data_IF_129129608172
#
_entry.id   IF_129129608172
#
_cell.length_a   1.000
_cell.length_b   1.000
_cell.length_c   1.000
_cell.angle_alpha   90.00
_cell.angle_beta   90.00
_cell.angle_gamma   90.00
#
_symmetry.space_group_name_H-M   'P 1'
#
loop_
_entity.id
_entity.type
_entity.pdbx_description
1 polymer ?
#
# COMPACT_ATOMS: atom_id res chain seq x y z
N UNK A 1 -19.08 9.15 18.26
CA UNK A 1 -17.51 8.38 17.91
C UNK A 1 -18.24 7.28 17.49
N UNK A 2 -18.39 6.76 15.90
CA UNK A 2 -19.09 5.23 15.62
C UNK A 2 -18.54 5.75 14.04
N UNK A 3 -17.46 6.03 13.71
CA UNK A 3 -16.73 5.68 12.14
C UNK A 3 -15.68 4.82 12.00
N UNK A 4 -15.18 4.47 12.48
CA UNK A 4 -13.93 3.35 12.81
C UNK A 4 -14.30 2.39 12.39
N UNK A 5 -15.33 1.82 12.22
CA UNK A 5 -15.37 0.54 11.65
C UNK A 5 -15.33 -0.30 10.47
N UNK A 6 -15.84 1.31 9.51
CA UNK A 6 -16.78 1.39 8.49
C UNK A 6 -15.04 1.33 7.58
N UNK A 7 -14.22 2.51 7.71
CA UNK A 7 -13.14 2.63 7.48
C UNK A 7 -12.26 1.47 7.58
N UNK A 8 -12.06 1.09 8.24
CA UNK A 8 -11.13 -0.35 8.47
C UNK A 8 -11.76 -1.37 7.91
N UNK A 9 -13.04 -1.96 7.28
CA UNK A 9 -13.85 -3.24 6.71
C UNK A 9 -13.81 -2.87 5.36
N UNK A 10 -13.68 -1.26 4.85
CA UNK A 10 -13.21 -0.71 3.37
C UNK A 10 -11.93 -1.15 2.92
N UNK A 11 -10.88 -0.96 3.88
CA UNK A 11 -9.18 -0.96 3.68
C UNK A 11 -9.14 -2.67 3.62
N UNK A 12 -9.49 -2.93 4.64
CA UNK A 12 -9.44 -4.55 4.90
C UNK A 12 -9.80 -5.70 3.38
N UNK A 13 -11.12 -4.96 3.30
CA UNK A 13 -11.88 -5.79 1.80
C UNK A 13 -11.13 -5.47 0.42
N UNK A 14 -10.13 -3.95 0.14
CA UNK A 14 -9.48 -3.21 -0.32
C UNK A 14 -8.28 -4.28 -0.64
N UNK A 15 -7.82 -4.42 0.44
CA UNK A 15 -6.80 -5.33 0.73
C UNK A 15 -6.23 -6.32 0.11
N UNK A 16 -8.11 -6.84 0.04
CA UNK A 16 -7.93 -8.48 -0.54
C UNK A 16 -8.19 -8.74 -1.94
N UNK A 17 -9.01 -7.70 -2.14
CA UNK A 17 -9.33 -8.09 -3.86
C UNK A 17 -8.31 -7.89 -4.76
N UNK A 18 -7.10 -7.27 -3.98
CA UNK A 18 -5.78 -7.08 -5.04
C UNK A 18 -4.74 -8.30 -4.58
N UNK A 19 -4.12 -8.66 -5.40
CA UNK A 19 -2.74 -9.60 -5.23
C UNK A 19 -1.51 -8.84 -4.70
N UNK A 20 -1.51 -7.51 -3.77
CA UNK A 20 -0.74 -6.46 -3.76
C UNK A 20 0.09 -6.70 -2.25
N UNK A 21 -0.34 -8.12 -1.39
CA UNK A 21 0.50 -8.63 -0.07
C UNK A 21 0.15 -9.72 -0.45
N UNK A 22 1.35 -10.86 -0.18
CA UNK A 22 0.74 -12.59 0.21
C UNK A 22 -0.49 -12.80 1.37
N UNK A 23 -0.58 -13.92 1.57
CA UNK A 23 -2.03 -14.14 2.46
C UNK A 23 -1.50 -13.88 3.99
N UNK A 24 -2.56 -13.41 4.58
CA UNK A 24 -2.22 -13.02 5.63
C UNK A 24 -3.83 -13.34 6.61
N UNK A 25 -3.79 -13.91 7.99
CA UNK A 25 -4.88 -14.62 8.82
C UNK A 25 -5.46 -13.17 9.47
N UNK A 26 -4.31 -12.24 10.39
CA UNK A 26 -4.32 -11.58 11.48
C UNK A 26 -4.27 -9.86 10.85
N UNK A 27 -4.56 -8.95 11.48
CA UNK A 27 -4.34 -7.53 10.52
C UNK A 27 -4.21 -6.68 12.03
N UNK A 28 -3.67 -5.52 12.09
CA UNK A 28 -3.74 -4.22 13.24
C UNK A 28 -4.25 -3.14 11.83
N UNK A 29 -5.14 -2.20 11.88
CA UNK A 29 -5.23 -0.97 11.68
C UNK A 29 -5.40 0.35 12.84
N UNK A 30 -4.13 0.84 12.77
CA UNK A 30 -4.26 2.28 13.86
C UNK A 30 -3.94 3.21 13.25
N UNK A 31 -4.33 4.09 13.82
CA UNK A 31 -4.40 5.57 13.49
C UNK A 31 -4.75 5.64 12.35
N UNK A 32 -6.43 5.56 11.78
CA UNK A 32 -6.75 5.48 10.88
C UNK A 32 -7.02 7.18 10.82
N UNK A 33 -6.95 7.88 9.52
CA UNK A 33 -6.96 9.17 9.20
C UNK A 33 -8.18 9.30 7.89
N UNK A 34 -9.37 9.66 7.69
CA UNK A 34 -10.51 10.16 6.35
C UNK A 34 -10.70 11.40 6.25
N UNK A 35 -10.25 11.35 5.09
CA UNK A 35 -10.58 12.97 4.66
C UNK A 35 -11.05 12.92 3.13
N UNK A 36 -11.23 14.45 2.46
CA UNK A 36 -11.63 14.55 1.36
C UNK A 36 -10.68 15.45 0.74
N UNK A 37 -9.85 15.33 -0.72
CA UNK A 37 -9.48 16.56 -1.15
C UNK A 37 -9.91 16.59 -2.93
N UNK A 38 -10.54 17.82 -2.63
CA UNK A 38 -10.99 18.23 -4.10
C UNK A 38 -12.77 17.35 -4.66
N UNK A 39 -12.94 17.00 -3.53
CA UNK A 39 -14.06 16.17 -3.26
C UNK A 39 -13.77 14.15 -3.91
N UNK A 40 -12.48 14.41 -3.50
CA UNK A 40 -12.14 12.61 -3.74
C UNK A 40 -12.18 12.46 -2.15
N UNK A 41 -12.63 11.31 -2.12
CA UNK A 41 -12.44 10.56 -0.60
C UNK A 41 -10.94 9.87 -0.58
N UNK A 42 -10.71 9.98 0.70
CA UNK A 42 -9.04 8.85 1.37
C UNK A 42 -9.26 8.34 2.42
N UNK A 43 -8.43 7.60 2.83
CA UNK A 43 -8.02 6.69 4.21
C UNK A 43 -6.70 6.76 4.49
N UNK A 44 -5.93 6.81 5.54
CA UNK A 44 -4.51 6.71 5.56
C UNK A 44 -4.64 6.02 7.02
N UNK A 45 -3.30 5.08 6.82
CA UNK A 45 -3.93 4.74 8.62
C UNK A 45 -2.32 3.53 8.56
N UNK A 46 -1.75 3.13 9.65
CA UNK A 46 -0.42 2.67 9.85
C UNK A 46 -1.50 0.97 10.22
N UNK A 47 -0.81 0.37 9.17
CA UNK A 47 -1.19 -1.44 9.13
C UNK A 47 0.44 -2.47 9.10
N UNK A 48 -0.60 -3.17 10.26
CA UNK A 48 0.24 -4.58 10.23
C UNK A 48 -0.79 -5.83 9.80
N UNK A 49 0.33 -6.38 8.60
CA UNK A 49 -0.27 -8.17 8.50
C UNK A 49 0.42 -8.90 8.71
N UNK A 50 -0.14 -9.94 9.67
CA UNK A 50 0.71 -10.94 9.86
C UNK A 50 -0.20 -12.11 10.25
N UNK A 51 0.86 -13.37 10.40
CA UNK A 51 0.03 -15.05 10.40
C UNK A 51 0.77 -15.19 11.69
N UNK A 52 -0.10 -16.11 12.82
CA UNK A 52 0.19 -16.58 14.11
C UNK A 52 0.15 -17.88 14.10
N UNK A 53 0.92 -18.53 14.13
CA UNK A 53 0.85 -20.02 14.64
C UNK A 53 1.19 -20.33 15.91
N UNK A 54 0.34 -21.33 16.51
CA UNK A 54 0.21 -22.29 18.02
C UNK A 54 1.02 -23.29 17.62
N UNK A 55 1.76 -23.65 17.85
CA UNK A 55 2.71 -25.21 18.10
C UNK A 55 2.52 -25.82 19.45
N UNK A 56 2.06 -27.35 19.72
CA UNK A 56 2.82 -27.76 20.82
C UNK A 56 4.03 -27.86 20.93
N UNK A 57 5.03 -27.20 22.08
CA UNK A 57 6.45 -27.83 22.15
C UNK A 57 6.40 -28.18 23.70
N UNK A 58 7.62 -28.98 23.62
CA UNK A 58 8.14 -30.18 24.52
C UNK A 58 7.27 -31.94 24.65
N UNK A 59 7.69 -32.52 25.43
CA UNK A 59 7.45 -33.85 25.18
C UNK A 59 6.43 -34.14 26.39
N UNK A 60 5.75 -35.37 26.18
CA UNK A 60 5.15 -35.81 27.75
C UNK A 60 4.55 -34.86 27.78
N UNK A 61 4.27 -34.96 29.66
CA UNK A 61 3.41 -34.33 30.32
C UNK A 61 3.21 -32.39 29.82
N UNK A 62 5.05 -32.26 29.85
CA UNK A 62 5.49 -30.89 29.88
C UNK A 62 5.01 -30.12 28.29
N UNK A 63 4.37 -30.29 28.03
CA UNK A 63 3.99 -30.22 26.69
C UNK A 63 3.41 -29.02 26.94
N UNK A 64 3.53 -27.89 26.15
CA UNK A 64 3.22 -26.33 26.12
C UNK A 64 2.88 -25.71 25.46
N UNK A 65 1.84 -24.71 25.05
CA UNK A 65 1.60 -23.94 23.48
C UNK A 65 2.82 -23.21 23.17
N UNK A 66 3.34 -23.01 22.17
CA UNK A 66 4.24 -21.97 21.58
C UNK A 66 3.57 -21.36 20.70
N UNK A 67 3.38 -19.69 20.65
CA UNK A 67 2.37 -19.08 20.00
C UNK A 67 3.83 -18.18 19.43
N UNK A 68 4.11 -18.70 17.64
CA UNK A 68 4.67 -17.71 16.72
C UNK A 68 4.19 -16.60 16.34
N UNK A 69 4.35 -15.36 15.81
CA UNK A 69 3.98 -14.53 14.84
C UNK A 69 4.78 -14.25 13.88
N UNK A 70 4.68 -14.43 12.53
CA UNK A 70 4.93 -13.55 11.89
C UNK A 70 4.13 -12.71 10.60
N UNK A 71 5.42 -11.59 11.14
CA UNK A 71 4.93 -10.35 10.05
C UNK A 71 5.01 -10.30 8.41
N UNK A 72 3.93 -10.35 7.80
CA UNK A 72 4.08 -10.45 6.10
C UNK A 72 4.14 -8.77 5.88
N UNK A 73 3.26 -7.90 6.22
CA UNK A 73 3.73 -6.79 6.06
C UNK A 73 3.56 -5.45 7.65
N UNK A 74 4.39 -4.43 7.44
CA UNK A 74 4.10 -3.23 8.34
C UNK A 74 4.63 -2.12 7.47
N UNK A 75 3.54 -0.95 7.79
CA UNK A 75 3.42 0.24 6.71
C UNK A 75 2.44 1.13 6.76
N UNK A 76 2.27 1.85 6.60
CA UNK A 76 1.35 3.40 5.78
C UNK A 76 0.29 2.20 4.74
N UNK A 77 -0.77 2.45 4.71
CA UNK A 77 -1.49 2.93 3.62
C UNK A 77 -2.26 3.54 3.40
N UNK A 78 -2.43 4.00 1.96
CA UNK A 78 -3.35 5.18 1.59
C UNK A 78 -4.22 4.60 0.94
N UNK A 79 -5.37 4.70 0.77
CA UNK A 79 -6.69 4.17 0.11
C UNK A 79 -7.66 5.30 -0.62
N UNK A 80 -7.49 5.84 -1.90
CA UNK A 80 -7.64 6.83 -2.53
C UNK A 80 -8.78 6.38 -3.25
N UNK A 81 -9.99 7.31 -3.48
CA UNK A 81 -10.96 7.00 -4.57
C UNK A 81 -10.37 7.87 -5.79
N UNK A 82 -10.76 6.87 -6.78
CA UNK A 82 -10.79 7.02 -8.21
C UNK A 82 -11.61 7.75 -8.80
N UNK A 83 -11.68 8.97 -9.65
CA UNK A 83 -13.00 9.77 -10.10
C UNK A 83 -14.27 8.49 -10.96
N UNK A 84 -13.27 8.10 -11.44
CA UNK A 84 -14.10 6.91 -11.89
C UNK A 84 -13.43 5.57 -12.15
N UNK A 85 -14.44 4.66 -12.15
CA UNK A 85 -14.67 2.98 -11.67
C UNK A 85 -13.07 2.26 -13.17
N UNK A 86 -12.46 2.10 -12.67
CA UNK A 86 -10.89 1.25 -13.38
C UNK A 86 -11.56 0.21 -13.30
N UNK A 87 -11.61 -0.55 -15.09
CA UNK A 87 -12.14 -1.38 -15.37
C UNK A 87 -11.36 -2.87 -14.94
N UNK A 88 -9.97 -2.61 -14.72
CA UNK A 88 -9.22 -3.42 -14.65
C UNK A 88 -8.79 -3.68 -13.66
N UNK A 89 -7.73 -4.87 -13.27
CA UNK A 89 -6.88 -4.74 -11.87
C UNK A 89 -5.61 -4.41 -12.49
N UNK A 90 -4.93 -3.61 -11.71
CA UNK A 90 -3.52 -2.76 -11.98
C UNK A 90 -2.90 -3.01 -10.71
N UNK A 91 -1.81 -3.43 -10.74
CA UNK A 91 -0.97 -3.52 -9.53
C UNK A 91 0.85 -2.91 -10.49
N UNK A 92 1.18 -2.05 -9.36
CA UNK A 92 2.41 -1.54 -9.42
C UNK A 92 3.16 -1.91 -8.73
N UNK A 93 4.73 -2.02 -8.91
CA UNK A 93 5.42 -2.72 -7.29
C UNK A 93 6.61 -2.26 -7.81
N UNK A 94 7.38 -1.33 -6.75
CA UNK A 94 8.62 -0.97 -6.94
C UNK A 94 9.88 -2.30 -6.74
N UNK A 95 10.85 -1.86 -6.88
CA UNK A 95 12.36 -2.84 -7.06
C UNK A 95 12.15 -4.02 -6.04
N UNK A 96 12.14 -5.06 -6.64
CA UNK A 96 12.26 -6.60 -5.38
C UNK A 96 13.52 -6.22 -4.95
N UNK A 97 14.17 -5.94 -3.55
CA UNK A 97 15.01 -5.60 -2.79
C UNK A 97 14.85 -7.02 -2.08
N UNK A 98 16.32 -7.75 -2.28
CA UNK A 98 16.36 -8.95 -1.43
C UNK A 98 16.08 -9.01 0.33
N UNK A 99 14.89 -9.90 0.81
CA UNK A 99 15.08 -9.75 2.21
C UNK A 99 13.98 -8.78 2.72
N UNK A 100 13.74 -7.94 1.96
CA UNK A 100 12.79 -6.64 1.81
C UNK A 100 11.29 -6.33 1.36
N UNK A 101 11.54 -7.66 0.60
CA UNK A 101 10.28 -7.59 -0.41
C UNK A 101 9.20 -8.67 -0.16
N UNK A 102 9.09 -9.75 1.11
CA UNK A 102 8.77 -10.98 1.20
C UNK A 102 7.56 -11.25 1.24
N UNK A 103 6.75 -10.12 1.57
CA UNK A 103 5.12 -9.83 1.51
C UNK A 103 4.72 -10.07 -0.22
N UNK A 104 5.74 -9.53 -0.79
CA UNK A 104 5.46 -9.59 -2.47
C UNK A 104 4.94 -11.00 -3.01
N UNK A 105 3.87 -11.08 -3.36
CA UNK A 105 3.60 -12.63 -4.69
C UNK A 105 4.72 -12.67 -5.34
N UNK A 106 5.01 -14.10 -5.54
CA UNK A 106 6.05 -14.17 -6.83
C UNK A 106 5.28 -13.53 -8.23
N UNK A 107 5.93 -13.54 -9.15
CA UNK A 107 5.65 -13.34 -10.70
C UNK A 107 4.52 -14.19 -11.36
N UNK A 108 5.46 -15.36 -11.14
CA UNK A 108 4.66 -16.88 -11.58
C UNK A 108 3.39 -17.00 -11.00
N UNK A 109 2.83 -16.60 -9.17
CA UNK A 109 1.52 -16.96 -8.71
C UNK A 109 0.90 -15.20 -9.21
N UNK A 110 1.61 -14.35 -10.11
CA UNK A 110 0.62 -13.62 -10.24
C UNK A 110 0.24 -14.15 -11.77
N UNK A 111 0.58 -14.60 -12.65
CA UNK A 111 0.38 -14.89 -13.97
C UNK A 111 -0.93 -15.76 -13.50
N UNK A 112 -0.83 -16.55 -12.73
CA UNK A 112 -1.73 -17.55 -12.50
C UNK A 112 -3.09 -17.09 -12.03
N UNK A 113 -2.94 -15.63 -11.62
CA UNK A 113 -3.92 -14.63 -10.98
C UNK A 113 -4.26 -13.87 -11.96
N UNK A 114 -4.04 -14.40 -13.65
CA UNK A 114 -3.96 -13.61 -14.57
C UNK A 114 -3.71 -12.16 -15.20
N UNK A 115 -2.55 -11.65 -13.93
CA UNK A 115 -2.01 -10.76 -14.08
C UNK A 115 -0.63 -10.98 -15.12
N UNK A 116 -0.20 -9.83 -16.08
CA UNK A 116 0.81 -9.66 -17.31
C UNK A 116 1.62 -8.59 -16.85
N UNK A 117 2.80 -8.62 -16.96
CA UNK A 117 3.64 -7.49 -16.64
C UNK A 117 3.54 -6.82 -18.47
N UNK A 118 3.53 -5.57 -17.53
CA UNK A 118 3.08 -4.61 -18.85
C UNK A 118 4.17 -3.52 -19.18
N UNK A 119 4.90 -3.56 -19.97
CA UNK A 119 5.78 -2.69 -20.65
C UNK A 119 5.27 -0.70 -20.64
N UNK A 120 5.74 -0.28 -19.69
CA UNK A 120 5.31 1.29 -19.36
C UNK A 120 6.48 1.93 -20.42
N UNK A 121 6.28 3.16 -21.19
CA UNK A 121 7.37 3.66 -22.27
C UNK A 121 7.37 5.08 -21.27
N UNK A 122 8.37 4.44 -20.25
CA UNK A 122 8.76 6.05 -19.27
C UNK A 122 9.91 5.30 -18.87
N UNK A 123 11.24 5.89 -19.00
CA UNK A 123 12.50 5.43 -18.23
C UNK A 123 12.57 4.93 -16.99
N UNK A 124 11.65 6.54 -16.33
CA UNK A 124 11.94 6.69 -15.18
C UNK A 124 10.83 5.83 -14.40
N UNK A 125 10.07 5.46 -15.00
CA UNK A 125 8.77 4.17 -14.41
C UNK A 125 9.67 2.88 -14.37
N UNK A 126 10.01 2.72 -15.18
CA UNK A 126 10.34 1.40 -15.67
C UNK A 126 12.00 1.13 -14.93
N UNK A 127 12.72 1.73 -14.09
CA UNK A 127 13.71 1.96 -13.17
C UNK A 127 13.06 1.74 -11.70
N UNK A 128 12.18 2.38 -11.51
CA UNK A 128 11.47 2.29 -9.89
C UNK A 128 10.62 1.43 -9.56
N UNK A 129 9.50 1.20 -10.64
CA UNK A 129 8.44 0.43 -10.77
C UNK A 129 8.15 -0.47 -11.72
N UNK A 130 7.04 -1.79 -11.22
CA UNK A 130 6.87 -2.41 -12.72
C UNK A 130 5.39 -2.37 -12.56
N UNK A 131 4.69 -2.70 -13.73
CA UNK A 131 3.45 -2.88 -13.91
C UNK A 131 2.75 -3.76 -14.39
N UNK A 132 1.97 -4.36 -13.68
CA UNK A 132 1.30 -5.86 -13.61
C UNK A 132 -0.07 -5.61 -14.20
N UNK A 133 -0.60 -6.38 -14.85
CA UNK A 133 -2.33 -5.98 -15.18
C UNK A 133 -3.19 -7.39 -15.71
N UNK A 134 -3.99 -6.93 -15.64
CA UNK A 134 -5.18 -8.42 -16.12
C UNK A 134 -5.41 -8.07 -18.08
N UNK A 135 -5.48 -7.06 -18.11
CA UNK A 135 -5.21 -6.09 -18.92
C UNK A 135 -4.66 -5.29 -19.63
N UNK A 136 -3.16 -5.18 -20.15
CA UNK A 136 -2.21 -4.52 -20.72
C UNK A 136 -2.93 -3.11 -21.33
N UNK A 137 -3.53 -3.07 -22.22
CA UNK A 137 -4.18 -1.97 -23.31
C UNK A 137 -4.91 -0.71 -22.00
N UNK A 138 -5.94 -1.70 -21.58
CA UNK A 138 -6.84 -1.13 -20.18
C UNK A 138 -6.00 -0.36 -19.28
N UNK A 139 -4.93 -0.36 -18.66
CA UNK A 139 -3.76 -0.45 -17.86
C UNK A 139 -2.97 0.51 -18.17
N UNK A 140 -2.54 0.78 -19.32
CA UNK A 140 -1.77 1.96 -19.91
C UNK A 140 -2.43 3.42 -20.40
N UNK A 141 -3.79 2.96 -20.50
CA UNK A 141 -5.15 4.09 -20.82
C UNK A 141 -5.13 4.74 -19.09
N UNK A 142 -5.26 3.89 -18.44
CA UNK A 142 -5.44 4.42 -16.96
C UNK A 142 -3.92 4.80 -16.61
N UNK A 143 -3.00 3.81 -16.97
CA UNK A 143 -1.23 4.92 -16.18
C UNK A 143 -1.14 5.58 -17.63
N UNK A 144 -1.73 7.01 -17.63
CA UNK A 144 -1.17 7.37 -18.85
C UNK A 144 -0.04 8.15 -18.09
N UNK A 145 0.63 8.96 -19.11
CA UNK A 145 1.86 9.43 -19.40
C UNK A 145 2.28 10.36 -17.66
N UNK A 146 1.44 11.21 -17.14
CA UNK A 146 1.49 12.33 -16.17
C UNK A 146 1.13 11.22 -15.02
N UNK A 147 0.76 10.36 -14.70
CA UNK A 147 0.83 9.40 -13.67
C UNK A 147 1.67 8.70 -14.01
N UNK A 148 2.27 7.92 -14.68
CA UNK A 148 3.68 7.42 -14.67
C UNK A 148 4.81 8.00 -14.53
N UNK A 149 4.67 9.23 -14.57
CA UNK A 149 5.89 10.43 -14.28
C UNK A 149 5.92 10.67 -12.92
N UNK A 150 4.23 10.86 -12.66
CA UNK A 150 4.04 11.24 -10.67
C UNK A 150 4.58 9.75 -10.35
N UNK A 151 4.34 8.81 -10.11
CA UNK A 151 4.52 7.59 -9.38
C UNK A 151 6.43 7.35 -9.34
N UNK A 152 6.62 7.59 -10.97
CA UNK A 152 7.91 7.40 -10.80
C UNK A 152 8.91 8.43 -9.93
N UNK A 153 8.55 9.72 -10.34
CA UNK A 153 9.05 10.48 -9.13
C UNK A 153 8.84 9.97 -8.03
N UNK A 154 7.29 9.75 -7.26
CA UNK A 154 7.48 9.61 -6.07
C UNK A 154 8.38 8.45 -5.98
N UNK A 155 8.17 7.32 -6.23
CA UNK A 155 9.18 6.09 -6.19
C UNK A 155 10.42 6.26 -6.52
N UNK A 156 11.61 7.71 -7.00
CA UNK A 156 12.35 7.77 -6.48
C UNK A 156 12.62 8.25 -5.36
N UNK A 157 12.20 8.95 -4.78
CA UNK A 157 12.81 9.32 -3.08
C UNK A 157 12.77 8.50 -2.62
N UNK A 158 13.86 8.24 -1.72
CA UNK A 158 14.12 7.25 -0.88
C UNK A 158 13.11 6.60 -0.30
N UNK A 159 12.57 7.37 0.95
CA UNK A 159 11.33 6.94 1.56
C UNK A 159 10.25 6.24 0.67
N UNK A 160 9.81 6.41 -0.67
CA UNK A 160 9.01 5.79 -1.31
C UNK A 160 9.41 4.74 -2.22
N UNK A 161 10.92 4.40 -2.48
CA UNK A 161 11.30 3.02 -3.50
C UNK A 161 10.77 1.96 -3.25
N UNK A 162 10.54 1.52 -2.04
CA UNK A 162 9.68 0.32 -2.14
C UNK A 162 8.24 0.38 -2.31
N UNK A 163 7.18 1.50 -2.47
CA UNK A 163 5.69 1.80 -3.14
C UNK A 163 5.43 0.41 -3.34
N UNK A 164 4.17 -0.31 -2.82
CA UNK A 164 3.47 -0.90 -3.90
C UNK A 164 2.29 0.02 -4.14
N UNK A 165 1.50 -0.28 -5.19
CA UNK A 165 0.35 0.15 -5.16
C UNK A 165 -0.48 -0.31 -6.10
N UNK A 166 -1.93 -0.07 -6.36
CA UNK A 166 -2.83 -1.04 -7.34
C UNK A 166 -4.28 -0.61 -7.37
N UNK A 167 -4.84 -0.56 -8.60
CA UNK A 167 -6.21 -0.01 -8.75
C UNK A 167 -7.10 -1.36 -8.72
N UNK A 168 -8.23 -0.51 -7.99
CA UNK A 168 -9.58 -1.70 -8.26
C UNK A 168 -10.90 -1.43 -7.92
N UNK A 169 -11.61 -1.36 -9.12
CA UNK A 169 -13.00 -0.66 -8.91
C UNK A 169 -13.12 0.96 -8.53
N UNK A 170 -13.29 1.33 -7.85
CA UNK A 170 -13.47 2.88 -7.50
C UNK A 170 -12.07 3.71 -6.39
N UNK A 171 -10.89 2.64 -5.84
CA UNK A 171 -9.88 2.66 -5.27
C UNK A 171 -8.70 2.63 -5.99
N UNK A 172 -8.01 3.40 -5.79
CA UNK A 172 -6.35 3.14 -5.73
C UNK A 172 -5.45 2.87 -4.40
N UNK A 173 -4.94 1.84 -4.04
CA UNK A 173 -4.14 1.81 -3.14
C UNK A 173 -2.63 1.70 -3.18
N UNK A 174 -2.23 2.23 -2.03
CA UNK A 174 -0.98 2.42 -2.28
C UNK A 174 -0.06 1.96 -0.61
N UNK A 175 0.79 1.20 -0.21
CA UNK A 175 1.10 0.76 0.34
C UNK A 175 2.95 0.74 0.40
N UNK A 176 3.07 1.49 1.51
CA UNK A 176 4.66 2.10 1.86
C UNK A 176 5.18 1.42 3.23
N UNK A 177 5.78 0.33 3.15
CA UNK A 177 6.84 -0.52 3.61
C UNK A 177 7.50 0.24 5.02
N UNK A 178 7.44 -0.19 6.00
CA UNK A 178 8.19 0.91 7.66
C UNK A 178 9.76 0.18 6.99
N UNK A 179 10.92 0.78 6.90
CA UNK A 179 11.86 0.60 7.17
C UNK A 179 12.58 0.26 8.79
N UNK A 180 13.54 -0.44 8.33
CA UNK A 180 14.18 -0.27 9.71
C UNK A 180 14.86 0.64 10.51
N UNK A 181 15.20 1.10 11.61
CA UNK A 181 15.22 3.04 11.65
C UNK A 181 14.78 4.18 11.01
N UNK A 182 13.46 4.24 10.32
CA UNK A 182 12.68 4.96 9.50
C UNK A 182 11.62 5.67 10.23
N UNK A 183 11.16 4.36 11.50
CA UNK A 183 9.74 5.00 11.97
C UNK A 183 10.26 4.48 13.27
N UNK A 184 11.05 5.05 13.97
CA UNK A 184 10.52 5.03 15.23
C UNK A 184 9.73 5.19 16.23
N UNK A 185 8.62 4.65 16.20
CA UNK A 185 7.98 3.99 17.80
C UNK A 185 7.01 5.19 17.39
N UNK A 186 5.49 4.99 16.51
CA UNK A 186 4.19 5.13 17.29
C UNK A 186 3.58 6.40 16.81
N UNK A 187 2.66 6.11 15.86
CA UNK A 187 1.33 7.24 16.01
C UNK A 187 2.22 7.89 14.47
N UNK A 188 1.30 7.89 13.86
CA UNK A 188 1.13 8.94 13.07
C UNK A 188 0.16 9.64 13.89
N UNK A 189 -0.33 9.75 14.64
CA UNK A 189 -0.99 10.68 15.16
C UNK A 189 -0.90 10.15 16.70
N UNK A 190 0.30 10.61 17.85
CA UNK A 190 0.09 10.64 19.20
C UNK A 190 -0.07 12.14 20.01
N UNK A 191 -0.76 11.93 20.97
CA UNK A 191 -1.16 13.88 20.76
C UNK A 191 -0.69 14.74 20.67
N UNK A 192 -0.35 15.97 20.06
CA UNK A 192 -0.11 17.13 19.68
C UNK A 192 1.25 17.97 20.43
N UNK A 193 1.31 17.19 21.70
CA UNK A 193 2.52 17.94 22.53
C UNK A 193 3.67 17.75 22.03
N UNK A 194 3.93 17.30 20.99
CA UNK A 194 5.50 17.52 20.11
C UNK A 194 5.42 17.93 19.14
N UNK A 195 5.27 19.19 18.61
CA UNK A 195 5.05 19.50 17.52
C UNK A 195 5.35 20.19 16.08
N UNK A 196 7.09 19.87 16.52
CA UNK A 196 7.79 20.62 14.93
C UNK A 196 7.60 19.81 14.04
N UNK A 197 8.52 18.50 14.22
CA UNK A 197 8.61 17.53 13.47
C UNK A 197 7.87 16.65 12.81
N UNK A 198 6.87 16.11 13.76
CA UNK A 198 6.22 15.27 13.67
C UNK A 198 5.20 15.91 12.60
N UNK A 199 4.15 17.18 12.97
CA UNK A 199 3.79 17.59 12.09
C UNK A 199 3.87 18.11 10.57
N UNK A 200 5.20 18.29 10.52
CA UNK A 200 5.81 18.62 9.11
C UNK A 200 5.71 16.72 8.33
N UNK A 201 6.13 16.04 8.77
CA UNK A 201 5.61 14.72 8.20
C UNK A 201 4.36 14.16 7.62
N UNK A 202 3.47 14.79 8.77
CA UNK A 202 2.26 14.61 8.11
C UNK A 202 1.27 14.93 7.09
N UNK A 203 2.28 16.51 7.23
CA UNK A 203 1.91 17.52 5.93
C UNK A 203 2.44 16.74 4.66
N UNK A 204 3.71 16.26 5.13
CA UNK A 204 4.18 15.65 3.76
C UNK A 204 3.31 14.41 3.11
N UNK A 205 3.10 13.56 3.90
CA UNK A 205 2.10 12.56 4.25
C UNK A 205 0.99 12.78 3.13
N UNK A 206 0.21 14.04 3.87
CA UNK A 206 -1.09 14.07 2.98
C UNK A 206 -0.59 15.28 1.96
N UNK A 207 0.00 16.02 1.76
CA UNK A 207 0.45 16.58 0.56
C UNK A 207 0.96 15.66 -0.92
N UNK A 208 1.29 14.32 -0.26
CA UNK A 208 1.52 13.55 -1.54
C UNK A 208 0.56 12.88 -1.90
N UNK A 209 -0.69 12.64 -0.79
CA UNK A 209 -2.17 12.29 -1.38
C UNK A 209 -3.04 12.60 -2.15
N UNK A 210 -2.57 14.75 -1.94
CA UNK A 210 -3.11 15.86 -3.06
C UNK A 210 -2.58 15.63 -3.99
N UNK A 211 -1.51 15.33 -4.47
CA UNK A 211 -0.88 15.60 -5.27
C UNK A 211 -1.06 14.27 -6.14
N UNK A 212 -1.27 12.34 -5.79
CA UNK A 212 -1.84 12.09 -6.60
C UNK A 212 -3.23 11.75 -6.87
N UNK A 213 -4.08 12.01 -5.79
CA UNK A 213 -5.35 12.59 -6.20
C UNK A 213 -5.76 13.87 -7.59
N UNK A 214 -4.91 15.47 -7.44
CA UNK A 214 -4.77 15.89 -8.38
C UNK A 214 -4.41 14.99 -9.73
N UNK A 215 -3.73 14.39 -9.87
CA UNK A 215 -3.39 13.26 -10.68
C UNK A 215 -3.86 12.57 -11.68
N UNK A 216 -4.56 12.07 -10.71
CA UNK A 216 -5.59 10.96 -10.98
C UNK A 216 -6.49 11.73 -11.32
N UNK A 217 -7.20 12.96 -11.52
CA UNK A 217 -8.28 13.66 -11.99
C UNK A 217 -7.67 14.40 -12.95
N UNK A 218 -6.53 14.47 -13.50
CA UNK A 218 -5.84 14.81 -15.02
C UNK A 218 -5.75 16.33 -14.50
N UNK A 219 -6.15 17.19 -13.45
CA UNK A 219 -5.67 18.47 -13.05
C UNK A 219 -3.98 18.74 -12.65
N UNK A 220 -2.96 17.48 -13.31
CA UNK A 220 -1.36 18.32 -13.17
C UNK A 220 -1.19 18.87 -14.33
N UNK A 221 -1.33 19.91 -14.66
CA UNK A 221 -0.68 20.89 -15.56
C UNK A 221 0.12 21.43 -15.01
#
# INVERSE_FOLDING_TARGET
MTSDSGAGHEVLGRLRSLPIVAAFAHHTLDDVFAGTHDGTGFILAEIRLFNRTTRMTGSGPNRRPSTRESTVFKGLLFLIETPEKIPVRILLRGPRIPWFAAWRLPAPTLGKLGFVRVPVPDAAFSRHLSLWAEDGEAALRVIGPDLAATLARLAATARWRRLDAGFSGTRFLLLLPKGGNSFAIGGLFRPLSRLGDEAHRLLEEVMVVHRLIDVLKGKAG
#
